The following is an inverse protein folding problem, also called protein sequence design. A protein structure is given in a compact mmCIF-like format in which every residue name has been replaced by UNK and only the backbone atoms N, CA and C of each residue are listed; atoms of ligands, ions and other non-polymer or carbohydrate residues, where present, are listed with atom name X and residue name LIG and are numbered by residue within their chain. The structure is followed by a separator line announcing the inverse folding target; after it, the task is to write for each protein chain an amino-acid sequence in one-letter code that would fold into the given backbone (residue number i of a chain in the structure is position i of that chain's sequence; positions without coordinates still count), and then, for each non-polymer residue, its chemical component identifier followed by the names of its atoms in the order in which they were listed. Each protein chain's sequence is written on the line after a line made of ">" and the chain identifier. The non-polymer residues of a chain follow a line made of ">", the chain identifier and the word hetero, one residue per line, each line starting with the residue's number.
data_IF_291983602088
#
_entry.id   IF_291983602088
#
_cell.length_a   1.000
_cell.length_b   1.000
_cell.length_c   1.000
_cell.angle_alpha   90.00
_cell.angle_beta   90.00
_cell.angle_gamma   90.00
#
_symmetry.space_group_name_H-M   'P 1'
#
loop_
_entity.id
_entity.type
_entity.pdbx_description
1 polymer ?
#
# COMPACT_ATOMS: atom_id res chain seq x y z
N UNK A 1 0.22 24.72 17.95
CA UNK A 1 1.22 24.08 16.76
C UNK A 1 0.79 22.96 16.76
N UNK A 2 -0.36 22.63 15.89
CA UNK A 2 -0.81 21.00 15.55
C UNK A 2 0.81 20.90 14.77
N UNK A 3 1.59 19.36 15.21
CA UNK A 3 2.17 18.98 14.47
C UNK A 3 1.92 18.32 13.21
N UNK A 4 1.76 18.69 12.50
CA UNK A 4 1.66 17.90 10.79
C UNK A 4 2.31 16.35 10.90
N UNK A 5 1.71 15.60 11.58
CA UNK A 5 2.30 13.92 11.65
C UNK A 5 2.61 13.71 10.26
N UNK A 6 3.98 14.37 9.38
CA UNK A 6 4.13 13.38 8.12
C UNK A 6 4.21 12.08 8.64
N UNK A 7 3.35 11.59 8.12
CA UNK A 7 3.20 9.88 8.18
C UNK A 7 4.04 9.25 7.12
N UNK A 8 5.21 8.73 7.36
CA UNK A 8 6.27 8.20 6.67
C UNK A 8 5.52 6.73 5.94
N UNK A 9 4.76 6.39 4.94
CA UNK A 9 4.56 5.32 4.45
C UNK A 9 5.64 4.80 3.58
N UNK A 10 6.45 3.82 3.75
CA UNK A 10 7.79 3.10 3.50
C UNK A 10 6.87 1.78 3.10
N UNK A 11 7.58 1.67 1.77
CA UNK A 11 7.15 0.26 0.95
C UNK A 11 8.69 -0.48 0.82
N UNK A 12 8.95 -1.96 1.20
CA UNK A 12 10.06 -2.37 1.07
C UNK A 12 10.04 -3.69 0.94
N UNK A 13 11.13 -4.02 0.47
CA UNK A 13 11.20 -5.95 0.44
C UNK A 13 11.34 -6.26 1.89
N UNK A 14 10.28 -7.35 2.16
CA UNK A 14 10.90 -8.30 3.71
C UNK A 14 12.23 -8.91 3.54
N UNK A 15 13.47 -8.63 4.28
CA UNK A 15 14.50 -9.24 4.23
C UNK A 15 14.94 -10.91 4.11
N UNK A 16 13.41 -11.10 4.99
CA UNK A 16 13.45 -12.69 5.23
C UNK A 16 12.92 -13.32 4.28
N UNK A 17 11.76 -13.20 3.02
CA UNK A 17 11.09 -14.17 2.62
C UNK A 17 11.40 -13.48 1.03
N UNK A 18 11.57 -11.77 0.72
CA UNK A 18 11.57 -10.96 -0.53
C UNK A 18 9.85 -10.58 -0.78
N UNK A 19 9.17 -10.78 0.04
CA UNK A 19 7.57 -10.57 -0.02
C UNK A 19 7.60 -8.69 0.23
N UNK A 20 6.91 -8.10 -0.65
CA UNK A 20 6.92 -6.60 -0.53
C UNK A 20 6.07 -6.34 1.01
N UNK A 21 6.40 -5.49 1.61
CA UNK A 21 5.58 -4.80 2.97
C UNK A 21 5.80 -3.25 2.68
N UNK A 22 4.81 -3.00 3.94
CA UNK A 22 4.00 -1.64 3.52
C UNK A 22 4.55 -1.39 5.40
N UNK A 23 4.99 -0.52 5.46
CA UNK A 23 5.68 -0.31 7.00
C UNK A 23 5.35 1.33 6.95
N UNK A 24 4.14 1.60 8.24
CA UNK A 24 3.26 2.81 8.74
C UNK A 24 3.37 3.19 10.15
N UNK A 25 4.65 3.24 10.95
CA UNK A 25 4.84 3.27 12.00
C UNK A 25 3.97 4.57 12.53
N UNK A 26 3.06 3.83 14.20
CA UNK A 26 3.57 3.33 14.56
C UNK A 26 3.25 1.46 14.65
N UNK A 27 2.64 1.30 13.30
CA UNK A 27 1.70 -0.21 13.09
C UNK A 27 2.89 -1.20 12.55
N UNK A 28 2.90 -2.42 12.53
CA UNK A 28 3.23 -3.37 12.38
C UNK A 28 3.68 -3.28 10.57
N UNK A 29 4.67 -3.88 10.25
CA UNK A 29 4.50 -3.77 8.42
C UNK A 29 3.43 -4.82 8.46
N UNK A 30 3.22 -4.23 6.99
CA UNK A 30 1.68 -5.21 6.56
C UNK A 30 2.77 -5.75 5.56
N UNK A 31 2.17 -7.16 5.21
CA UNK A 31 2.13 -8.07 4.17
C UNK A 31 1.36 -7.70 2.86
N UNK A 32 1.75 -7.94 1.82
CA UNK A 32 1.18 -7.54 0.85
C UNK A 32 -0.38 -8.95 0.52
N UNK A 33 0.24 -9.96 0.78
CA UNK A 33 -0.37 -11.32 0.98
C UNK A 33 -1.50 -11.22 1.47
N UNK A 34 -1.29 -10.58 2.94
CA UNK A 34 -2.19 -9.96 3.77
C UNK A 34 -3.66 -9.43 3.27
N UNK A 35 -2.84 -8.18 2.55
CA UNK A 35 -4.14 -7.74 1.52
C UNK A 35 -5.34 -8.62 0.64
N UNK A 36 -4.31 -9.32 0.24
CA UNK A 36 -5.52 -10.21 -0.58
C UNK A 36 -6.01 -11.37 0.60
N UNK A 37 -5.80 -12.32 1.44
CA UNK A 37 -6.41 -13.26 2.30
C UNK A 37 -6.93 -12.67 3.52
N UNK A 38 -6.91 -11.35 4.32
CA UNK A 38 -7.34 -10.89 5.52
C UNK A 38 -7.32 -9.23 5.69
N UNK A 39 -8.05 -8.81 4.38
CA UNK A 39 -7.85 -7.32 3.92
C UNK A 39 -9.01 -6.87 5.39
N UNK A 40 -10.26 -7.44 5.74
CA UNK A 40 -10.82 -7.00 6.83
C UNK A 40 -10.49 -6.91 7.68
N UNK A 41 -9.61 -7.78 8.41
CA UNK A 41 -8.46 -7.93 9.69
C UNK A 41 -7.51 -6.39 9.53
N UNK A 42 -7.12 -6.62 8.54
CA UNK A 42 -6.03 -5.50 8.50
C UNK A 42 -6.59 -3.67 8.66
N UNK A 43 -8.07 -3.85 7.87
CA UNK A 43 -8.05 -2.54 7.97
C UNK A 43 -8.77 -2.39 9.58
N UNK A 44 -8.96 -3.18 10.44
CA UNK A 44 -10.15 -2.98 11.22
C UNK A 44 -8.73 -2.76 12.55
N UNK A 45 -7.64 -3.50 12.45
CA UNK A 45 -6.42 -3.25 12.74
C UNK A 45 -5.64 -1.63 12.81
N UNK A 46 -5.63 -1.02 11.37
CA UNK A 46 -5.63 0.50 11.24
C UNK A 46 -6.33 1.26 11.96
N UNK A 47 -7.76 1.04 11.52
CA UNK A 47 -8.96 1.90 12.60
C UNK A 47 -8.43 1.90 14.19
N UNK A 48 -8.17 0.90 15.10
CA UNK A 48 -8.04 0.42 16.25
C UNK A 48 -6.44 1.66 16.73
N UNK A 49 -5.17 1.18 15.54
CA UNK A 49 -4.20 1.76 16.31
C UNK A 49 -3.71 2.92 15.74
N UNK A 50 -4.49 3.61 14.68
CA UNK A 50 -4.28 5.08 14.28
C UNK A 50 -5.64 5.87 15.36
N UNK A 51 -4.68 6.65 15.59
CA UNK A 51 -5.83 8.01 16.69
C UNK A 51 -6.54 8.90 15.51
N UNK A 52 -5.71 9.61 14.53
CA UNK A 52 -6.07 9.95 13.84
C UNK A 52 -7.33 9.70 12.49
N UNK A 53 -8.35 9.39 12.78
CA UNK A 53 -9.11 9.03 11.92
C UNK A 53 -8.86 9.23 10.32
N UNK A 54 -8.57 10.71 10.35
CA UNK A 54 -8.29 11.15 8.48
C UNK A 54 -7.36 10.45 8.08
N UNK A 55 -5.75 9.91 8.82
CA UNK A 55 -4.97 9.22 8.46
C UNK A 55 -5.31 7.79 8.47
N UNK A 56 -6.12 7.15 9.10
CA UNK A 56 -6.67 6.23 9.51
C UNK A 56 -7.28 5.88 7.99
N UNK A 57 -8.02 6.75 7.78
CA UNK A 57 -8.90 6.43 6.11
C UNK A 57 -7.89 6.74 5.33
N UNK A 58 -7.03 7.69 5.29
CA UNK A 58 -6.04 7.72 4.23
C UNK A 58 -5.34 6.58 3.89
N UNK A 59 -4.61 5.50 5.04
CA UNK A 59 -3.99 4.69 4.90
C UNK A 59 -5.16 3.18 4.53
N UNK A 60 -6.25 2.82 4.95
CA UNK A 60 -7.32 2.13 4.41
C UNK A 60 -7.63 2.79 2.96
N UNK A 61 -7.58 3.84 2.52
CA UNK A 61 -8.16 4.02 1.18
C UNK A 61 -6.50 3.70 0.34
N UNK A 62 -5.09 3.65 0.92
CA UNK A 62 -4.07 3.37 0.43
C UNK A 62 -3.98 2.26 0.00
N UNK A 63 -4.46 1.19 0.63
CA UNK A 63 -4.62 -0.72 1.33
C UNK A 63 -5.88 -0.84 0.28
N UNK A 64 -6.30 -0.46 0.06
CA UNK A 64 -7.91 -0.84 -0.26
C UNK A 64 -7.17 -0.51 -2.15
N UNK A 65 -6.55 0.39 -2.18
CA UNK A 65 -6.34 0.54 -3.87
C UNK A 65 -4.96 -0.07 -4.27
N UNK A 66 -3.99 -0.52 -3.14
CA UNK A 66 -3.16 -2.12 -3.46
C UNK A 66 -4.07 -3.02 -3.88
N UNK A 67 -5.11 -3.50 -2.96
CA UNK A 67 -5.83 -4.95 -2.91
C UNK A 67 -6.48 -4.90 -4.75
N UNK A 68 -7.22 -3.93 -5.07
CA UNK A 68 -8.21 -3.84 -6.37
C UNK A 68 -6.94 -3.49 -7.16
N UNK A 69 -5.77 -2.95 -7.35
CA UNK A 69 -4.90 -3.45 -8.20
C UNK A 69 -4.33 -4.50 -8.33
N UNK A 70 -4.15 -5.62 -7.00
CA UNK A 70 -3.97 -6.84 -7.30
C UNK A 70 -5.21 -7.78 -7.90
N UNK A 71 -6.12 -7.35 -7.56
CA UNK A 71 -7.46 -8.26 -7.75
C UNK A 71 -7.82 -7.76 -9.44
N UNK A 72 -7.58 -6.75 -9.86
CA UNK A 72 -8.00 -6.51 -11.08
C UNK A 72 -6.84 -6.54 -12.04
N UNK A 73 -5.10 -7.30 -11.79
CA UNK A 73 -4.13 -7.23 -12.06
C UNK A 73 -3.64 -5.78 -12.89
N UNK A 74 -4.09 -4.85 -12.62
CA UNK A 74 -4.44 -3.05 -13.20
C UNK A 74 -3.28 -2.37 -11.75
N UNK A 75 -2.60 -1.22 -12.55
CA UNK A 75 -2.34 -0.62 -11.07
C UNK A 75 -2.87 0.73 -11.66
N UNK A 76 -3.75 0.77 -11.96
CA UNK A 76 -5.00 2.17 -12.35
C UNK A 76 -5.43 2.93 -10.95
N UNK A 77 -5.85 1.66 -9.57
CA UNK A 77 -6.29 2.30 -8.82
C UNK A 77 -5.36 2.75 -7.60
N UNK A 78 -4.24 2.27 -7.72
CA UNK A 78 -3.10 3.17 -7.17
C UNK A 78 -2.83 4.20 -7.45
N UNK A 79 -2.64 4.28 -8.88
CA UNK A 79 -2.51 5.64 -9.71
C UNK A 79 -3.82 6.93 -9.36
N UNK A 80 -4.85 6.33 -9.14
CA UNK A 80 -6.39 7.49 -8.61
C UNK A 80 -5.85 7.66 -7.30
N UNK A 81 -5.66 6.64 -5.78
CA UNK A 81 -5.29 7.30 -5.46
C UNK A 81 -4.60 8.20 -5.02
N UNK A 82 -3.23 8.41 -6.00
CA UNK A 82 -2.36 9.30 -5.58
C UNK A 82 -2.60 10.63 -6.74
N UNK A 83 -3.73 10.46 -7.65
CA UNK A 83 -4.60 11.66 -8.15
C UNK A 83 -5.39 12.29 -7.39
N UNK A 84 -5.62 11.88 -6.45
CA UNK A 84 -7.20 12.19 -5.77
C UNK A 84 -6.55 13.20 -4.41
N UNK A 85 -5.79 12.18 -3.69
CA UNK A 85 -4.82 12.68 -2.73
C UNK A 85 -4.36 13.96 -2.99
N UNK A 86 -4.96 15.08 -2.43
CA UNK A 86 -4.17 16.30 -2.47
C UNK A 86 -3.55 16.47 -0.81
N UNK A 87 -2.16 16.40 -1.27
CA UNK A 87 -1.71 18.54 -0.65
C UNK A 87 -0.21 18.11 -0.72
N UNK A 88 0.67 16.83 -0.85
CA UNK A 88 2.25 17.42 -1.88
C UNK A 88 2.14 16.28 -3.30
N UNK A 89 2.49 17.15 -4.14
CA UNK A 89 2.52 16.75 -5.20
C UNK A 89 3.61 16.14 -5.51
N UNK A 90 3.71 14.60 -5.37
CA UNK A 90 4.85 13.91 -5.91
C UNK A 90 5.03 14.30 -7.09
N UNK A 91 6.78 14.82 -7.49
CA UNK A 91 6.80 14.68 -8.04
C UNK A 91 6.46 13.61 -9.71
N UNK A 92 6.72 13.75 -10.98
CA UNK A 92 6.46 12.77 -11.70
C UNK A 92 7.11 11.46 -11.80
N UNK A 93 8.58 11.93 -10.97
CA UNK A 93 9.67 10.68 -11.09
C UNK A 93 9.44 9.59 -9.87
N UNK A 94 8.56 10.09 -8.88
CA UNK A 94 8.35 9.80 -7.75
C UNK A 94 7.39 9.01 -8.06
N UNK A 95 6.28 9.28 -8.62
CA UNK A 95 4.73 8.27 -8.73
C UNK A 95 5.27 7.64 -9.95
N UNK A 96 6.17 7.84 -11.13
CA UNK A 96 6.45 6.96 -12.20
C UNK A 96 7.72 5.43 -11.19
N UNK A 97 8.52 6.37 -10.04
CA UNK A 97 9.19 5.01 -9.60
C UNK A 97 8.20 3.99 -8.76
N UNK A 98 7.19 4.88 -8.16
CA UNK A 98 6.47 3.57 -7.56
C UNK A 98 5.11 2.92 -8.37
N UNK A 99 5.12 3.09 -9.56
CA UNK A 99 4.62 2.79 -10.68
C UNK A 99 5.63 1.29 -11.49
N UNK A 100 6.63 1.85 -11.64
CA UNK A 100 7.37 1.03 -12.25
C UNK A 100 7.62 -0.38 -11.09
N UNK A 101 7.67 0.18 -9.62
CA UNK A 101 7.82 -0.73 -8.60
C UNK A 101 6.00 -1.77 -8.45
N UNK A 102 4.86 -0.95 -8.69
CA UNK A 102 4.00 -1.55 -8.74
C UNK A 102 3.88 -2.69 -9.85
N UNK A 103 4.08 -2.03 -11.18
CA UNK A 103 3.95 -2.53 -12.22
C UNK A 103 4.58 -4.44 -12.05
N UNK A 104 6.29 -4.03 -12.13
CA UNK A 104 6.81 -5.12 -11.78
C UNK A 104 6.13 -6.40 -10.64
N UNK A 105 5.95 -5.95 -9.38
CA UNK A 105 4.82 -6.71 -8.78
C UNK A 105 3.52 -6.97 -9.29
N UNK A 106 3.09 -6.21 -9.78
CA UNK A 106 1.36 -6.89 -10.45
C UNK A 106 2.25 -7.99 -11.12
N UNK A 107 2.82 -7.80 -11.84
CA UNK A 107 3.30 -9.27 -13.19
C UNK A 107 4.08 -10.45 -12.10
N UNK A 108 4.57 -9.82 -11.38
CA UNK A 108 5.09 -11.14 -10.58
C UNK A 108 4.41 -12.10 -8.98
N UNK A 109 3.47 -11.17 -8.94
CA UNK A 109 1.92 -11.67 -8.53
C UNK A 109 1.20 -12.61 -9.37
N UNK A 110 0.65 -12.17 -10.42
CA UNK A 110 0.07 -12.83 -11.25
C UNK A 110 0.64 -13.88 -12.60
N UNK A 111 2.14 -13.73 -12.60
CA UNK A 111 2.81 -14.78 -12.62
C UNK A 111 2.59 -16.17 -12.59
N UNK A 112 1.50 -17.19 -13.18
CA UNK A 112 1.05 -18.33 -12.97
C UNK A 112 1.90 -19.69 -12.18
N UNK A 113 3.51 -19.43 -12.60
CA UNK A 113 4.49 -20.20 -11.81
C UNK A 113 4.51 -20.34 -10.31
N UNK A 114 3.81 -19.17 -9.59
CA UNK A 114 3.76 -18.74 -8.24
C UNK A 114 2.07 -19.61 -7.48
N UNK A 115 1.20 -19.63 -8.36
CA UNK A 115 0.08 -20.20 -8.06
C UNK A 115 -0.16 -21.90 -8.09
N UNK A 116 1.26 -22.53 -8.71
CA UNK A 116 1.25 -23.49 -8.50
C UNK A 116 2.26 -24.53 -7.03
N UNK A 117 2.50 -23.47 -6.36
CA UNK A 117 3.78 -23.95 -5.53
C UNK A 117 2.85 -23.40 -3.67
#
# INVERSE_FOLDING_TARGET
>A
MENQMNQLIIMNKNPADASLQIVIPPFRPINLFELEDDFESVTHEIQRNIFDQKLANYIIDFVTAFRDAMEEADVLPIVEFFLTGDETAMNPEQIKSIFETIKEFVELVNNEERLMH
#
